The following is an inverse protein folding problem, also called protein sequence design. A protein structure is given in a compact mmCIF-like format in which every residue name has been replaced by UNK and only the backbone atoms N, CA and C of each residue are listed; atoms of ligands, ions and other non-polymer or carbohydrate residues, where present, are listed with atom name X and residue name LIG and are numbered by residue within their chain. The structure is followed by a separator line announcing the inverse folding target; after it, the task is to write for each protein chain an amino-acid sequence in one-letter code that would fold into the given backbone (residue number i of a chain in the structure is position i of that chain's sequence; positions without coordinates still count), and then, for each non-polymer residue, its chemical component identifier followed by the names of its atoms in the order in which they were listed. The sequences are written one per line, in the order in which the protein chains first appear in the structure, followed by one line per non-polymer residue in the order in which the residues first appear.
data_IF_311217368232
#
_entry.id   IF_311217368232
#
_cell.length_a   1.000
_cell.length_b   1.000
_cell.length_c   1.000
_cell.angle_alpha   90.00
_cell.angle_beta   90.00
_cell.angle_gamma   90.00
#
_symmetry.space_group_name_H-M   'P 1'
#
loop_
_entity.id
_entity.type
_entity.pdbx_description
1 polymer ?
#
# COMPACT_ATOMS: atom_id res chain seq x y z
N UNK A 1 6.95 8.96 -12.11
CA UNK A 1 6.66 9.76 -11.42
C UNK A 1 6.80 9.89 -10.04
N UNK A 2 7.45 10.20 -9.06
CA UNK A 2 7.54 10.17 -7.98
C UNK A 2 6.27 10.54 -6.85
N UNK A 3 5.95 9.29 -6.25
CA UNK A 3 4.48 9.67 -5.40
C UNK A 3 4.97 9.57 -3.84
N UNK A 4 4.32 10.48 -2.90
CA UNK A 4 4.26 10.23 -1.49
C UNK A 4 3.67 8.86 -0.95
N UNK A 5 4.21 8.03 -0.33
CA UNK A 5 3.46 7.17 0.41
C UNK A 5 2.71 7.92 1.78
N UNK A 6 1.19 7.96 1.61
CA UNK A 6 0.49 8.40 3.20
C UNK A 6 1.05 7.82 4.05
N UNK A 7 1.33 6.60 4.58
CA UNK A 7 1.90 5.57 5.59
C UNK A 7 3.51 6.28 6.19
N UNK A 8 4.36 6.25 5.28
CA UNK A 8 6.04 6.44 5.68
C UNK A 8 6.19 7.98 5.32
N UNK A 9 5.47 8.26 4.40
CA UNK A 9 6.01 9.95 3.86
C UNK A 9 7.25 9.67 3.18
N UNK A 10 7.68 8.27 3.24
CA UNK A 10 8.63 8.28 1.97
C UNK A 10 7.94 8.73 0.03
N UNK A 11 8.68 8.90 -0.45
CA UNK A 11 8.94 9.00 -2.31
C UNK A 11 9.21 7.18 -2.59
N UNK A 12 8.05 6.77 -3.24
CA UNK A 12 8.01 5.63 -3.94
C UNK A 12 7.79 5.58 -5.50
N UNK A 13 8.36 5.15 -6.47
CA UNK A 13 8.27 4.49 -8.10
C UNK A 13 6.98 3.93 -7.94
N UNK A 14 5.25 4.41 -8.45
CA UNK A 14 4.21 3.53 -8.39
C UNK A 14 4.51 2.30 -9.70
N UNK A 15 3.92 0.94 -9.63
CA UNK A 15 3.66 0.42 -10.44
C UNK A 15 3.10 1.16 -11.83
N UNK A 16 3.29 -0.11 -12.70
CA UNK A 16 2.50 0.41 -13.92
C UNK A 16 0.78 0.41 -13.99
N UNK A 17 0.57 -0.39 -13.26
CA UNK A 17 -1.00 -0.01 -12.83
C UNK A 17 -1.42 1.39 -11.92
N UNK A 18 -0.95 1.31 -10.71
CA UNK A 18 -0.87 2.15 -10.29
C UNK A 18 -0.32 3.89 -10.49
N UNK A 19 0.48 3.76 -11.89
CA UNK A 19 0.65 4.64 -12.36
C UNK A 19 -0.39 5.46 -13.12
N UNK A 20 -1.34 4.04 -14.14
CA UNK A 20 -2.51 4.03 -14.91
C UNK A 20 -3.46 4.98 -13.68
N UNK A 21 -3.15 4.44 -12.30
CA UNK A 21 -4.98 4.66 -11.51
C UNK A 21 -4.43 6.38 -10.89
N UNK A 22 -3.14 6.64 -10.72
CA UNK A 22 -2.88 8.10 -10.61
C UNK A 22 -3.18 8.88 -11.72
N UNK A 23 -2.52 8.64 -13.07
CA UNK A 23 -2.95 9.41 -14.09
C UNK A 23 -4.82 9.60 -14.10
N UNK A 24 -5.45 8.69 -13.69
CA UNK A 24 -7.17 9.09 -13.75
C UNK A 24 -7.49 9.51 -12.76
N UNK A 25 -7.02 9.21 -11.20
CA UNK A 25 -7.57 9.80 -9.98
C UNK A 25 -6.08 10.02 -9.02
N UNK A 26 -5.59 11.23 -9.80
CA UNK A 26 -4.14 12.08 -8.88
C UNK A 26 -4.67 12.26 -7.12
N UNK A 27 -6.25 12.15 -7.03
CA UNK A 27 -5.95 12.75 -5.49
C UNK A 27 -6.29 11.24 -4.87
N UNK A 28 -6.32 10.10 -5.22
CA UNK A 28 -6.47 8.74 -4.70
C UNK A 28 -4.95 9.06 -3.74
N UNK A 29 -5.17 8.26 -2.30
CA UNK A 29 -4.13 7.94 -1.67
C UNK A 29 -3.40 6.60 -2.04
N UNK A 30 -1.93 6.92 -1.97
CA UNK A 30 -0.77 5.72 -2.30
C UNK A 30 -0.13 5.32 -1.13
N UNK A 31 0.21 4.19 -1.32
CA UNK A 31 0.91 3.38 -0.56
C UNK A 31 1.83 2.51 -0.90
N UNK A 32 3.16 2.59 -0.80
CA UNK A 32 4.31 2.25 -1.07
C UNK A 32 4.04 0.60 -0.93
N UNK A 33 4.91 -0.32 -1.63
CA UNK A 33 4.94 -1.61 -1.46
C UNK A 33 5.44 -1.85 -0.13
N UNK A 34 6.69 -1.54 0.52
CA UNK A 34 6.91 -2.04 2.08
C UNK A 34 5.35 -1.59 3.07
N UNK A 35 4.43 -0.70 3.08
CA UNK A 35 4.07 -0.13 3.93
C UNK A 35 2.42 -1.39 3.75
N UNK A 36 2.23 -1.57 1.99
CA UNK A 36 1.27 -2.13 1.96
C UNK A 36 1.82 -4.60 2.72
N UNK A 37 2.89 -4.53 2.10
CA UNK A 37 3.32 -5.69 2.39
C UNK A 37 3.02 -5.72 4.03
N UNK A 38 3.59 -4.86 4.94
CA UNK A 38 3.67 -5.06 6.73
C UNK A 38 2.42 -4.94 6.75
N UNK A 39 1.34 -4.59 6.00
CA UNK A 39 0.13 -4.07 6.94
C UNK A 39 -0.69 -5.00 6.34
N UNK A 40 -0.61 -6.45 5.19
CA UNK A 40 -1.13 -7.43 4.67
C UNK A 40 -0.31 -8.57 5.88
N UNK A 41 1.04 -8.95 6.14
CA UNK A 41 1.42 -9.28 6.78
C UNK A 41 0.99 -9.52 8.52
N UNK A 42 0.90 -8.11 8.92
CA UNK A 42 -0.15 -8.32 10.44
C UNK A 42 -1.19 -8.65 10.10
N UNK A 43 -2.32 -8.17 8.94
CA UNK A 43 -3.56 -8.91 8.75
C UNK A 43 -3.94 -10.12 8.89
N UNK A 44 -3.15 -10.70 8.08
CA UNK A 44 -2.53 -12.29 7.88
C UNK A 44 -2.41 -12.68 9.41
N UNK A 45 -1.48 -12.34 10.25
CA UNK A 45 -0.93 -12.90 11.36
C UNK A 45 -2.41 -12.69 11.90
N UNK A 46 -3.15 -11.74 12.09
CA UNK A 46 -4.26 -12.27 13.26
C UNK A 46 -5.53 -12.81 12.36
N UNK A 47 -5.78 -13.05 11.37
CA UNK A 47 -6.85 -13.77 10.30
C UNK A 47 -6.13 -14.98 11.55
N UNK A 48 -5.01 -15.49 11.46
CA UNK A 48 -4.27 -16.84 11.91
C UNK A 48 -4.53 -16.63 13.48
N UNK A 49 -4.63 -15.78 14.09
CA UNK A 49 -5.02 -15.85 15.52
C UNK A 49 -6.34 -16.47 15.74
N UNK A 50 -6.95 -15.53 15.19
CA UNK A 50 -8.82 -15.77 15.45
C UNK A 50 -9.35 -16.87 14.47
N UNK A 51 -8.45 -17.83 14.02
CA UNK A 51 -8.81 -18.72 12.74
C UNK A 51 -9.32 -20.09 13.89
N UNK A 52 -8.26 -19.76 14.83
CA UNK A 52 -7.94 -20.80 16.07
C UNK A 52 -9.12 -20.95 17.28
N UNK A 53 -9.93 -19.82 17.16
CA UNK A 53 -10.75 -19.88 18.37
C UNK A 53 -12.23 -20.57 17.94
#
# INVERSE_FOLDING_TARGET
MKVVCILCDRFFEPDRLQTKKLHKHPHRIQICTECHDRISEETLARQELHSND
#
